data_IF_604260902693
#
_entry.id   IF_604260902693
#
_cell.length_a   1.000
_cell.length_b   1.000
_cell.length_c   1.000
_cell.angle_alpha   90.00
_cell.angle_beta   90.00
_cell.angle_gamma   90.00
#
_symmetry.space_group_name_H-M   'P 1'
#
loop_
_entity.id
_entity.type
_entity.pdbx_description
1 polymer ?
#
# COMPACT_ATOMS: atom_id res chain seq x y z
N UNK A 1 -16.92 -27.16 -8.58
CA UNK A 1 -17.17 -25.37 -8.48
C UNK A 1 -15.63 -25.36 -9.68
N UNK A 2 -15.74 -24.09 -10.53
CA UNK A 2 -15.06 -24.15 -11.71
C UNK A 2 -13.85 -23.17 -10.61
N UNK A 3 -12.21 -23.47 -11.04
CA UNK A 3 -11.45 -23.08 -10.97
C UNK A 3 -11.21 -21.95 -11.79
N UNK A 4 -10.02 -20.70 -10.80
CA UNK A 4 -9.70 -19.83 -11.00
C UNK A 4 -8.99 -19.80 -11.90
N UNK A 5 -8.54 -19.41 -13.08
CA UNK A 5 -7.52 -19.23 -14.47
C UNK A 5 -6.44 -18.23 -13.67
N UNK A 6 -5.05 -18.62 -12.99
CA UNK A 6 -4.44 -17.64 -12.57
C UNK A 6 -2.72 -17.48 -14.42
N UNK A 7 -2.04 -16.40 -13.93
CA UNK A 7 -0.93 -16.33 -14.70
C UNK A 7 0.13 -15.80 -13.67
N UNK A 8 1.23 -15.98 -13.77
CA UNK A 8 2.02 -15.14 -13.14
C UNK A 8 2.99 -14.60 -14.00
N UNK A 9 3.24 -13.58 -13.90
CA UNK A 9 4.34 -12.01 -14.69
C UNK A 9 5.16 -12.04 -13.87
N UNK A 10 6.44 -12.50 -13.94
CA UNK A 10 7.82 -12.80 -13.03
C UNK A 10 8.72 -12.97 -13.44
N UNK A 11 10.45 -12.11 -13.14
CA UNK A 11 11.32 -12.59 -13.96
C UNK A 11 12.22 -13.44 -13.15
N UNK A 12 12.18 -13.09 -12.07
CA UNK A 12 13.40 -13.75 -10.37
C UNK A 12 12.57 -15.33 -10.34
N UNK A 13 13.32 -16.40 -11.12
CA UNK A 13 12.63 -17.61 -10.85
C UNK A 13 12.36 -18.06 -9.59
N UNK A 14 13.14 -17.84 -8.58
CA UNK A 14 12.48 -18.18 -7.16
C UNK A 14 11.33 -17.53 -7.00
N UNK A 15 10.90 -16.22 -7.41
CA UNK A 15 9.52 -15.95 -6.83
C UNK A 15 8.36 -16.83 -7.50
N UNK A 16 8.72 -17.19 -8.77
CA UNK A 16 7.71 -17.48 -9.49
C UNK A 16 7.52 -19.02 -8.60
N UNK A 17 8.76 -19.94 -8.30
CA UNK A 17 8.98 -21.04 -7.60
C UNK A 17 7.89 -21.03 -6.55
N UNK A 18 8.24 -20.08 -5.45
CA UNK A 18 6.99 -19.79 -4.83
C UNK A 18 5.67 -19.67 -4.73
N UNK A 19 5.57 -18.11 -5.53
CA UNK A 19 3.98 -17.98 -6.22
C UNK A 19 3.16 -19.24 -6.85
N UNK A 20 3.80 -20.59 -7.76
CA UNK A 20 3.80 -21.16 -7.93
C UNK A 20 3.23 -22.68 -7.07
N UNK A 21 3.98 -22.73 -6.53
CA UNK A 21 3.98 -23.63 -5.40
C UNK A 21 3.04 -23.17 -4.44
N UNK A 22 2.40 -21.76 -4.23
CA UNK A 22 0.99 -21.35 -3.15
C UNK A 22 0.09 -21.63 -4.15
N UNK A 23 -0.22 -21.65 -5.96
CA UNK A 23 -1.04 -21.30 -5.83
C UNK A 23 -1.83 -23.04 -6.15
N UNK A 24 -0.61 -23.60 -6.36
CA UNK A 24 -0.57 -25.33 -6.27
C UNK A 24 -1.40 -25.74 -4.93
N UNK A 25 -1.09 -25.26 -3.62
CA UNK A 25 -1.75 -25.27 -2.63
C UNK A 25 -3.07 -24.94 -2.44
N UNK A 26 -3.56 -24.19 -2.99
CA UNK A 26 -5.22 -23.41 -3.03
C UNK A 26 -5.97 -24.06 -4.01
N UNK A 27 -7.24 -25.08 -3.49
CA UNK A 27 -7.42 -26.02 -4.39
C UNK A 27 -8.55 -25.00 -5.82
N UNK A 28 -8.72 -23.55 -5.41
CA UNK A 28 -9.45 -23.04 -6.41
C UNK A 28 -9.23 -22.03 -7.49
N UNK A 29 -7.66 -21.78 -7.21
CA UNK A 29 -6.69 -21.98 -8.46
C UNK A 29 -6.13 -22.29 -9.09
N UNK A 30 -5.83 -22.29 -10.59
CA UNK A 30 -5.48 -23.24 -11.42
C UNK A 30 -4.34 -22.02 -12.40
N UNK A 31 -3.11 -22.65 -11.92
CA UNK A 31 -2.29 -22.02 -12.73
C UNK A 31 -1.90 -22.25 -14.24
N UNK A 32 -2.26 -21.74 -14.95
CA UNK A 32 -2.35 -22.02 -16.59
C UNK A 32 -0.66 -21.34 -17.20
N UNK A 33 -0.33 -20.45 -16.69
CA UNK A 33 1.19 -19.99 -17.22
C UNK A 33 1.99 -19.48 -16.82
N UNK A 34 3.24 -19.26 -16.63
CA UNK A 34 4.42 -18.26 -15.86
C UNK A 34 5.30 -17.92 -17.07
N UNK A 35 5.63 -16.38 -17.11
CA UNK A 35 6.13 -15.34 -17.83
C UNK A 35 7.10 -14.68 -17.45
N UNK A 36 8.18 -14.51 -17.69
CA UNK A 36 9.25 -13.69 -17.86
C UNK A 36 9.49 -11.87 -17.59
N UNK A 37 8.77 -11.89 -19.01
CA UNK A 37 8.20 -10.46 -19.47
C UNK A 37 6.99 -10.42 -19.79
N UNK A 38 6.56 -8.92 -19.73
CA UNK A 38 4.50 -8.29 -19.82
C UNK A 38 4.61 -8.82 -21.49
N UNK A 39 5.26 -8.65 -22.53
CA UNK A 39 5.24 -9.05 -24.14
C UNK A 39 4.73 -10.20 -23.72
N UNK A 40 5.49 -11.49 -23.57
CA UNK A 40 5.07 -12.53 -23.97
C UNK A 40 3.48 -13.30 -22.78
N UNK A 41 3.33 -12.30 -21.98
CA UNK A 41 2.36 -12.43 -21.33
C UNK A 41 1.38 -11.65 -22.44
N UNK A 42 1.39 -11.17 -23.12
CA UNK A 42 0.35 -10.26 -23.66
C UNK A 42 -0.27 -10.74 -24.66
N UNK A 43 0.47 -11.62 -25.43
CA UNK A 43 0.06 -12.76 -26.30
C UNK A 43 -1.05 -13.84 -25.68
N UNK A 44 -0.33 -14.80 -24.98
CA UNK A 44 -1.20 -15.21 -23.87
C UNK A 44 -2.32 -14.80 -23.73
N UNK A 45 -2.54 -13.62 -23.12
CA UNK A 45 -4.02 -13.04 -22.73
C UNK A 45 -5.35 -12.52 -23.84
N UNK A 46 -4.39 -12.57 -25.67
CA UNK A 46 -5.09 -12.49 -26.16
C UNK A 46 -6.06 -13.41 -26.82
N UNK A 47 -5.44 -15.27 -26.33
CA UNK A 47 -5.65 -16.33 -26.96
C UNK A 47 -6.57 -17.23 -25.60
N UNK A 48 -5.91 -16.30 -24.24
CA UNK A 48 -6.45 -17.39 -23.54
C UNK A 48 -7.67 -16.41 -22.24
N UNK A 49 -8.86 -16.98 -21.72
CA UNK A 49 -9.11 -16.12 -20.74
C UNK A 49 -8.43 -16.74 -19.33
N UNK A 50 -8.69 -15.82 -18.53
CA UNK A 50 -7.39 -15.23 -17.29
C UNK A 50 -8.35 -14.53 -16.72
N UNK A 51 -8.37 -15.11 -15.04
CA UNK A 51 -9.30 -14.80 -14.38
C UNK A 51 -8.33 -14.26 -13.35
N UNK A 52 -7.57 -14.39 -13.14
CA UNK A 52 -6.36 -13.49 -11.68
C UNK A 52 -4.85 -13.51 -12.84
N UNK A 53 -4.41 -12.38 -12.86
CA UNK A 53 -2.88 -12.50 -12.89
C UNK A 53 -2.47 -11.59 -11.79
N UNK A 54 -0.65 -12.95 -11.43
CA UNK A 54 0.16 -12.13 -10.32
C UNK A 54 0.84 -11.30 -11.10
N UNK A 55 1.36 -9.88 -11.09
CA UNK A 55 2.07 -9.57 -11.83
C UNK A 55 3.50 -8.48 -10.73
N UNK A 56 4.71 -8.59 -11.30
CA UNK A 56 5.48 -8.30 -10.89
C UNK A 56 6.00 -6.76 -11.26
N UNK A 57 6.00 -6.01 -10.39
CA UNK A 57 6.52 -4.40 -10.83
C UNK A 57 8.03 -4.18 -11.55
N UNK A 58 8.78 -4.88 -11.35
CA UNK A 58 10.04 -4.85 -12.02
C UNK A 58 10.54 -6.07 -13.10
N UNK A 59 9.79 -5.67 -14.10
CA UNK A 59 9.83 -6.85 -15.57
C UNK A 59 10.84 -5.92 -16.11
N UNK A 60 11.65 -6.84 -16.89
CA UNK A 60 12.73 -6.40 -18.11
C UNK A 60 11.86 -5.93 -19.69
N UNK A 61 12.36 -5.04 -19.91
CA UNK A 61 11.32 -4.08 -21.05
C UNK A 61 10.73 -3.22 -20.26
N UNK A 62 9.38 -3.66 -20.37
CA UNK A 62 8.34 -2.90 -19.95
C UNK A 62 7.69 -2.93 -18.08
N UNK A 63 7.83 -1.84 -17.20
CA UNK A 63 7.21 -2.30 -16.30
C UNK A 63 5.94 -2.96 -15.81
N UNK A 64 5.68 -3.55 -14.88
CA UNK A 64 4.41 -3.92 -14.96
C UNK A 64 3.09 -3.02 -14.34
N UNK A 65 3.31 -2.07 -13.69
CA UNK A 65 2.25 -0.75 -13.36
C UNK A 65 2.18 -0.29 -15.00
N UNK A 66 3.58 -0.01 -16.23
CA UNK A 66 2.93 0.25 -17.24
C UNK A 66 2.10 -0.75 -18.23
N UNK A 67 2.64 -2.22 -18.46
CA UNK A 67 1.97 -3.42 -18.96
C UNK A 67 0.63 -3.07 -18.28
N UNK A 68 0.16 -2.66 -17.03
CA UNK A 68 -1.25 -3.04 -16.71
C UNK A 68 -1.74 -1.73 -17.11
N UNK A 69 -1.71 -0.73 -17.37
CA UNK A 69 -2.19 0.22 -18.31
C UNK A 69 -2.28 0.18 -19.82
N UNK A 70 -1.71 -0.57 -20.66
CA UNK A 70 -1.73 -0.76 -21.61
C UNK A 70 -3.24 -2.03 -21.71
N UNK A 71 -3.52 -2.69 -20.99
CA UNK A 71 -4.95 -3.82 -20.94
C UNK A 71 -6.08 -2.71 -20.50
N UNK A 72 -6.80 -3.36 -21.70
CA UNK A 72 -8.28 -2.68 -22.30
C UNK A 72 -9.22 -3.15 -20.77
N UNK A 73 -8.96 -4.53 -21.01
CA UNK A 73 -9.96 -4.93 -19.80
C UNK A 73 -9.10 -6.11 -18.93
N UNK A 74 -8.49 -5.68 -17.95
CA UNK A 74 -7.60 -6.54 -17.29
C UNK A 74 -8.53 -7.58 -16.20
N UNK A 75 -8.23 -8.56 -15.90
CA UNK A 75 -8.21 -9.35 -14.96
C UNK A 75 -8.08 -9.19 -13.30
N UNK A 76 -8.13 -9.91 -12.38
CA UNK A 76 -8.16 -9.32 -11.15
C UNK A 76 -6.73 -9.73 -11.44
N UNK A 77 -6.16 -8.60 -11.02
CA UNK A 77 -4.80 -8.38 -10.67
C UNK A 77 -4.34 -8.43 -8.92
N UNK A 78 -3.32 -9.38 -8.85
CA UNK A 78 -2.15 -9.29 -7.27
C UNK A 78 -1.16 -8.81 -7.67
N UNK A 79 -0.58 -7.70 -7.32
CA UNK A 79 0.74 -6.88 -7.50
C UNK A 79 1.93 -7.72 -6.58
N UNK A 80 2.93 -7.99 -7.12
CA UNK A 80 3.46 -8.64 -6.76
C UNK A 80 5.15 -7.00 -6.41
N UNK A 81 5.49 -7.16 -5.35
CA UNK A 81 6.95 -6.05 -5.36
C UNK A 81 7.73 -6.51 -4.11
N UNK A 82 9.32 -6.06 -4.25
CA UNK A 82 9.74 -5.99 -3.36
C UNK A 82 9.89 -4.69 -2.76
N UNK A 83 9.03 -3.90 -2.93
CA UNK A 83 9.76 -2.18 -2.69
C UNK A 83 7.76 -2.30 -2.19
N UNK A 84 7.94 -1.27 -0.91
CA UNK A 84 6.39 -0.99 -0.54
C UNK A 84 5.94 0.49 -0.83
N UNK A 85 6.55 0.89 -1.50
CA UNK A 85 6.34 2.46 -2.41
C UNK A 85 5.39 2.57 -3.46
N UNK A 86 4.77 1.12 -4.11
CA UNK A 86 3.83 1.01 -5.02
C UNK A 86 2.69 0.40 -4.88
N UNK A 87 2.61 0.03 -3.31
CA UNK A 87 1.33 -0.24 -2.98
C UNK A 87 0.41 1.48 -2.78
N UNK A 88 0.14 2.19 -2.77
CA UNK A 88 0.15 3.25 -3.23
C UNK A 88 -0.59 3.71 -4.78
N UNK A 89 0.33 3.27 -5.58
CA UNK A 89 0.17 3.71 -6.91
C UNK A 89 -0.69 3.02 -7.34
N UNK A 90 -0.88 1.62 -7.48
CA UNK A 90 -1.70 1.05 -7.99
C UNK A 90 -3.38 1.11 -7.80
N UNK A 91 -3.31 1.86 -6.89
CA UNK A 91 -5.09 2.11 -6.00
C UNK A 91 -5.29 2.92 -7.52
N UNK A 92 -4.73 3.46 -8.39
CA UNK A 92 -5.11 4.76 -9.36
C UNK A 92 -5.23 3.22 -10.61
N UNK A 93 -5.17 2.15 -10.35
CA UNK A 93 -5.24 0.91 -11.68
C UNK A 93 -6.07 -0.26 -11.28
N UNK A 94 -7.18 -0.20 -9.76
CA UNK A 94 -8.19 -0.67 -9.44
C UNK A 94 -7.52 -2.23 -9.33
N UNK A 95 -6.43 -2.36 -8.75
CA UNK A 95 -5.74 -3.58 -8.08
C UNK A 95 -6.51 -4.44 -7.23
N UNK A 96 -6.68 -5.64 -7.62
CA UNK A 96 -7.51 -6.58 -6.01
C UNK A 96 -6.43 -6.11 -5.20
N UNK A 97 -5.45 -6.59 -4.93
CA UNK A 97 -4.40 -6.84 -3.78
C UNK A 97 -2.52 -6.48 -3.89
N UNK A 98 -1.96 -6.48 -3.22
CA UNK A 98 -0.84 -6.44 -2.73
C UNK A 98 0.46 -7.46 -2.31
N UNK A 99 1.34 -8.15 -2.94
CA UNK A 99 1.87 -8.98 -1.84
C UNK A 99 3.44 -8.48 -2.34
N UNK A 100 4.13 -8.06 -0.80
CA UNK A 100 5.14 -7.97 -0.85
C UNK A 100 6.46 -8.58 -0.51
N UNK A 101 7.69 -8.98 -1.47
CA UNK A 101 8.57 -9.65 -1.39
C UNK A 101 9.07 -9.86 -0.22
N UNK A 102 9.66 -10.65 0.52
CA UNK A 102 9.73 -12.26 0.61
C UNK A 102 7.47 -12.40 0.81
N UNK A 103 6.95 -13.11 -0.52
CA UNK A 103 6.04 -13.36 0.03
C UNK A 103 5.43 -14.64 0.70
N UNK A 104 4.68 -13.75 1.96
CA UNK A 104 3.98 -15.23 3.08
C UNK A 104 2.97 -15.78 2.89
N UNK A 105 2.59 -16.97 2.68
CA UNK A 105 1.79 -17.55 2.21
C UNK A 105 0.56 -17.16 2.94
N UNK A 106 0.16 -16.81 4.13
CA UNK A 106 -0.96 -16.27 5.10
C UNK A 106 -1.94 -15.17 3.81
N UNK A 107 -0.57 -14.14 3.64
CA UNK A 107 -0.46 -13.32 3.05
C UNK A 107 -1.11 -13.72 1.75
N UNK A 108 -0.04 -14.71 0.97
CA UNK A 108 -0.82 -14.47 -0.19
C UNK A 108 -2.34 -15.56 -0.46
N UNK A 109 -3.14 -15.92 0.64
CA UNK A 109 -4.25 -16.54 0.74
C UNK A 109 -5.49 -15.64 1.30
N UNK A 110 -4.86 -14.61 1.98
CA UNK A 110 -5.46 -13.55 2.04
C UNK A 110 -6.12 -12.33 1.25
N UNK A 111 -4.54 -12.69 0.05
CA UNK A 111 -4.67 -11.85 -1.47
C UNK A 111 -6.02 -12.46 -2.17
N UNK A 112 -6.16 -13.59 -2.25
CA UNK A 112 -6.39 -14.95 -3.64
C UNK A 112 -7.84 -14.82 -3.02
N UNK A 113 -8.39 -14.78 -1.78
CA UNK A 113 -9.77 -15.09 -1.48
C UNK A 113 -10.34 -13.88 -1.68
N UNK A 114 -10.17 -12.77 -1.73
CA UNK A 114 -10.56 -11.61 -1.66
C UNK A 114 -11.14 -11.50 -3.59
N UNK A 115 -10.64 -12.24 -4.12
CA UNK A 115 -10.98 -12.24 -5.58
C UNK A 115 -12.63 -13.32 -5.51
N UNK A 116 -12.45 -14.26 -5.00
CA UNK A 116 -13.74 -15.09 -5.11
C UNK A 116 -15.12 -14.57 -4.45
N UNK A 117 -15.01 -13.20 -4.37
CA UNK A 117 -16.24 -12.64 -3.66
C UNK A 117 -17.27 -11.65 -4.49
N UNK A 118 -18.45 -11.98 -4.86
CA UNK A 118 -18.89 -11.66 -6.23
C UNK A 118 -18.78 -10.02 -6.25
N UNK A 119 -19.13 -9.14 -7.05
CA UNK A 119 -18.94 -8.05 -7.53
C UNK A 119 -20.39 -6.88 -6.73
N UNK A 120 -21.09 -7.07 -5.95
CA UNK A 120 -21.75 -7.01 -5.21
C UNK A 120 -21.51 -5.87 -3.80
N UNK A 121 -20.36 -6.45 -3.70
CA UNK A 121 -19.39 -6.24 -2.46
C UNK A 121 -18.02 -5.25 -2.64
N UNK A 122 -17.89 -4.60 -3.94
CA UNK A 122 -16.78 -3.68 -4.08
C UNK A 122 -16.95 -2.57 -3.36
N UNK A 123 -17.27 -2.81 -2.28
CA UNK A 123 -16.95 -1.21 -1.49
C UNK A 123 -15.85 -2.08 -0.45
N UNK A 124 -14.84 -1.29 -0.40
CA UNK A 124 -13.42 -1.80 0.37
C UNK A 124 -14.07 -2.14 2.18
N UNK A 125 -14.31 -3.03 2.32
CA UNK A 125 -14.83 -3.41 3.73
C UNK A 125 -13.60 -4.19 3.97
N UNK A 126 -12.14 -3.70 4.64
CA UNK A 126 -11.44 -4.99 5.24
C UNK A 126 -11.84 -4.96 6.91
N UNK A 127 -12.76 -6.03 6.70
CA UNK A 127 -13.46 -6.61 7.60
C UNK A 127 -12.41 -7.81 8.03
N UNK A 128 -11.50 -7.72 9.08
CA UNK A 128 -10.55 -8.34 9.87
C UNK A 128 -11.88 -8.65 10.71
N UNK A 129 -12.86 -9.79 10.56
CA UNK A 129 -13.53 -10.12 11.61
C UNK A 129 -12.56 -10.36 12.85
N UNK A 130 -12.78 -10.08 13.97
CA UNK A 130 -14.03 -9.72 14.72
C UNK A 130 -14.32 -9.04 16.13
N UNK A 131 -15.14 -8.17 16.03
CA UNK A 131 -16.74 -8.54 16.09
C UNK A 131 -17.49 -7.21 16.19
N UNK A 132 -18.39 -7.27 15.88
CA UNK A 132 -19.79 -6.45 15.58
C UNK A 132 -19.53 -5.49 17.11
N UNK A 133 -19.19 -4.51 17.18
CA UNK A 133 -19.43 -3.06 17.76
C UNK A 133 -19.20 -1.64 17.49
N UNK A 134 -19.99 -0.69 16.48
CA UNK A 134 -19.95 0.46 15.88
C UNK A 134 -18.82 1.21 15.05
N UNK A 135 -19.17 1.51 14.06
CA UNK A 135 -18.12 2.21 13.30
C UNK A 135 -17.02 3.37 14.14
N UNK A 136 -16.35 2.75 14.53
CA UNK A 136 -15.12 3.83 15.09
C UNK A 136 -14.18 4.00 14.12
N UNK A 137 -13.83 5.09 13.90
CA UNK A 137 -12.14 5.55 12.80
C UNK A 137 -11.54 4.75 14.34
N UNK A 138 -10.38 3.87 14.17
CA UNK A 138 -9.36 3.66 14.81
C UNK A 138 -9.07 5.54 15.17
N UNK A 139 -9.04 5.98 15.81
CA UNK A 139 -8.21 7.23 16.34
C UNK A 139 -6.73 6.91 17.03
N UNK A 140 -6.18 5.98 16.22
CA UNK A 140 -4.73 5.31 16.86
C UNK A 140 -3.99 4.88 16.16
N UNK A 141 -2.60 4.32 16.23
CA UNK A 141 -1.62 3.77 15.29
C UNK A 141 -0.92 2.74 17.07
N UNK A 142 0.34 1.89 16.27
CA UNK A 142 0.63 0.99 17.08
C UNK A 142 1.78 1.58 16.38
N UNK A 143 3.06 1.97 17.11
CA UNK A 143 5.12 1.62 16.40
C UNK A 143 5.48 1.35 17.12
N UNK A 144 6.39 0.62 16.52
CA UNK A 144 7.88 -0.31 17.15
C UNK A 144 8.53 0.71 17.82
N UNK A 145 8.87 1.25 19.11
CA UNK A 145 9.64 2.05 19.52
C UNK A 145 10.60 1.37 20.69
N UNK A 146 11.78 1.26 20.41
CA UNK A 146 12.81 0.68 21.50
C UNK A 146 12.42 -0.89 21.82
N UNK A 147 12.24 -1.54 20.44
CA UNK A 147 11.54 -3.19 20.70
C UNK A 147 9.93 -3.23 21.17
N UNK A 148 9.63 -2.27 21.49
CA UNK A 148 7.65 -1.85 22.01
C UNK A 148 7.14 -1.73 21.01
N UNK A 149 5.79 -2.53 20.75
CA UNK A 149 4.90 -1.64 20.34
C UNK A 149 4.40 -0.63 21.29
N UNK A 150 4.20 0.61 20.95
CA UNK A 150 3.70 1.57 21.64
C UNK A 150 2.46 2.29 20.46
N UNK A 151 1.14 2.46 21.61
CA UNK A 151 0.28 2.81 20.84
C UNK A 151 0.06 4.29 21.12
N UNK A 152 -0.09 5.03 19.77
CA UNK A 152 0.00 6.58 19.68
C UNK A 152 -1.47 6.85 19.09
N UNK A 153 -2.33 7.80 19.99
CA UNK A 153 -3.53 8.62 19.49
C UNK A 153 -3.26 9.40 18.32
N UNK A 154 -3.93 9.70 17.24
CA UNK A 154 -3.77 10.49 16.12
C UNK A 154 -4.11 12.06 17.08
N UNK A 155 -4.83 12.10 17.43
CA UNK A 155 -5.44 13.08 18.46
C UNK A 155 -4.03 14.03 19.50
N UNK A 156 -3.49 12.86 19.67
CA UNK A 156 -2.03 13.42 20.21
C UNK A 156 -0.78 14.12 19.69
N UNK A 157 -0.97 13.90 17.94
CA UNK A 157 0.14 13.87 17.28
C UNK A 157 0.36 15.27 16.89
N UNK A 158 1.31 15.83 17.28
CA UNK A 158 1.28 16.97 16.94
C UNK A 158 2.28 17.47 15.14
N UNK A 159 3.41 16.70 15.25
CA UNK A 159 3.57 16.76 13.98
C UNK A 159 4.84 15.28 13.74
N UNK A 160 5.13 14.78 12.66
CA UNK A 160 6.54 13.87 12.52
C UNK A 160 7.25 14.05 11.81
N UNK A 161 8.24 14.41 12.46
CA UNK A 161 9.92 14.92 11.33
C UNK A 161 10.72 13.52 11.12
N UNK A 162 11.34 13.79 9.73
CA UNK A 162 12.75 12.16 9.05
C UNK A 162 13.75 13.26 10.10
N UNK A 163 14.41 11.86 10.73
CA UNK A 163 15.69 12.25 11.18
C UNK A 163 16.71 10.89 10.19
N UNK A 164 17.21 11.62 9.46
CA UNK A 164 18.13 10.06 9.00
C UNK A 164 17.08 8.68 8.41
N UNK A 165 17.86 8.11 9.54
CA UNK A 165 16.74 6.76 8.86
C UNK A 165 15.71 6.26 9.99
N UNK A 166 15.43 7.49 11.06
CA UNK A 166 14.00 7.24 11.89
C UNK A 166 12.86 8.80 11.33
N UNK A 167 11.73 7.69 12.29
CA UNK A 167 10.90 8.90 12.27
C UNK A 167 10.62 9.54 13.74
N UNK A 168 10.67 10.88 14.11
CA UNK A 168 10.54 11.21 15.10
C UNK A 168 8.83 12.02 14.92
N UNK A 169 8.18 11.28 15.85
CA UNK A 169 6.55 11.75 16.57
C UNK A 169 6.54 12.10 17.40
N UNK A 170 6.08 13.36 17.43
CA UNK A 170 6.18 14.60 18.33
C UNK A 170 4.62 14.46 18.45
N UNK A 171 4.37 14.16 19.72
CA UNK A 171 2.78 14.43 20.56
C UNK A 171 2.55 15.28 21.31
N UNK A 172 1.23 15.86 21.90
CA UNK A 172 1.46 16.97 23.14
C UNK A 172 1.76 16.04 24.67
N UNK A 173 2.03 14.78 24.78
CA UNK A 173 2.18 14.02 25.80
C UNK A 173 4.17 13.70 25.77
N UNK A 174 4.64 12.94 24.24
CA UNK A 174 5.89 12.24 24.83
C UNK A 174 5.97 12.63 23.04
N UNK A 175 7.34 12.19 22.94
CA UNK A 175 8.32 12.29 21.62
C UNK A 175 8.50 10.73 21.84
N UNK A 176 8.78 10.18 20.07
CA UNK A 176 8.68 8.68 20.15
C UNK A 176 9.74 8.62 18.73
N UNK A 177 10.75 7.85 18.98
CA UNK A 177 11.51 7.59 17.28
C UNK A 177 11.27 5.69 16.98
N UNK A 178 10.61 5.81 15.77
CA UNK A 178 10.67 4.38 14.71
C UNK A 178 11.42 4.28 13.94
N UNK A 179 11.98 3.56 13.88
CA UNK A 179 13.15 2.90 12.53
C UNK A 179 12.08 2.51 11.48
N UNK A 180 11.51 4.02 10.62
CA UNK A 180 10.54 3.58 9.64
C UNK A 180 11.24 4.88 8.79
N UNK A 181 10.23 5.22 7.56
CA UNK A 181 10.73 6.49 6.40
C UNK A 181 9.28 6.76 7.06
N UNK A 182 9.46 8.73 6.66
CA UNK A 182 8.44 9.30 6.35
C UNK A 182 7.20 8.68 5.14
N UNK A 183 7.37 8.15 4.10
CA UNK A 183 6.46 7.93 3.31
C UNK A 183 5.48 6.39 4.14
N UNK A 184 6.78 5.67 4.61
CA UNK A 184 5.88 4.74 5.38
C UNK A 184 4.90 4.85 6.65
N UNK A 185 4.91 6.27 7.21
CA UNK A 185 4.30 6.77 8.40
C UNK A 185 3.37 7.65 7.25
N UNK A 186 3.64 8.32 6.41
CA UNK A 186 2.45 8.74 5.96
C UNK A 186 1.28 8.04 5.48
N UNK A 187 1.38 6.72 4.78
CA UNK A 187 0.50 5.79 4.88
C UNK A 187 -0.16 5.09 5.69
N UNK A 188 0.30 5.46 7.06
CA UNK A 188 -0.27 4.86 8.03
C UNK A 188 -1.08 5.52 9.18
N UNK A 189 -1.67 7.19 8.24
CA UNK A 189 -2.15 8.40 8.66
C UNK A 189 -3.53 8.85 8.20
N UNK A 190 -4.24 9.20 8.72
CA UNK A 190 -5.71 9.45 8.16
C UNK A 190 -5.26 10.69 7.53
N UNK A 191 -6.04 10.34 5.94
CA UNK A 191 -5.19 11.44 5.17
C UNK A 191 -6.13 12.84 5.02
N UNK A 192 -7.24 12.82 6.14
CA UNK A 192 -7.88 13.98 6.25
C UNK A 192 -7.32 14.65 7.79
N UNK A 193 -7.07 14.27 8.81
CA UNK A 193 -6.28 14.79 9.68
C UNK A 193 -4.53 15.11 9.51
N UNK A 194 -4.29 14.70 8.55
CA UNK A 194 -2.16 14.28 8.36
C UNK A 194 -2.14 14.83 6.88
N UNK A 195 -1.01 16.37 6.83
CA UNK A 195 -0.47 16.06 5.66
C UNK A 195 0.69 16.47 5.72
N UNK A 196 1.50 15.80 4.50
CA UNK A 196 3.00 15.74 4.07
C UNK A 196 2.91 17.55 3.32
N UNK A 197 4.06 18.44 4.58
CA UNK A 197 4.07 19.70 3.77
C UNK A 197 6.00 19.67 3.39
N UNK A 198 6.17 18.49 3.77
CA UNK A 198 7.72 19.04 3.52
C UNK A 198 8.52 17.33 3.30
N UNK A 199 9.37 17.23 2.57
CA UNK A 199 10.25 15.89 1.95
C UNK A 199 10.68 14.62 3.30
N UNK A 200 10.46 15.46 4.73
CA UNK A 200 10.80 15.24 5.96
C UNK A 200 9.83 15.53 6.81
N UNK A 201 8.61 16.46 6.47
CA UNK A 201 7.40 16.75 7.92
C UNK A 201 6.26 16.63 7.24
N UNK A 202 5.36 15.72 8.12
CA UNK A 202 4.21 15.33 8.43
C UNK A 202 3.23 15.98 9.21
N UNK A 203 2.33 16.62 9.46
CA UNK A 203 1.54 17.90 10.16
C UNK A 203 0.20 17.40 10.26
N UNK A 204 -0.33 17.28 11.74
CA UNK A 204 -1.55 17.28 12.03
C UNK A 204 -2.20 18.37 11.33
N UNK A 205 -3.27 18.68 11.08
CA UNK A 205 -4.20 19.84 10.22
C UNK A 205 -4.98 20.37 11.24
N UNK A 206 -5.71 19.33 12.21
CA UNK A 206 -5.97 20.01 13.53
C UNK A 206 -5.05 20.59 14.80
N UNK A 207 -4.18 20.62 14.39
CA UNK A 207 -3.15 21.49 15.46
C UNK A 207 -2.35 23.04 14.68
N UNK A 208 -2.41 22.93 13.44
CA UNK A 208 -2.21 24.05 12.82
C UNK A 208 -2.77 25.37 13.84
N UNK A 209 -1.82 26.38 13.68
CA UNK A 209 -1.73 27.93 14.74
C UNK A 209 -1.81 28.77 13.58
N UNK A 210 -0.75 28.49 12.28
CA UNK A 210 -0.88 29.92 11.44
C UNK A 210 -0.26 28.67 10.01
N UNK A 211 -0.50 29.54 9.53
CA UNK A 211 0.20 29.15 7.90
C UNK A 211 0.64 30.43 6.97
N UNK A 212 1.65 30.04 5.90
CA UNK A 212 1.91 31.41 4.81
C UNK A 212 1.85 30.46 3.65
N UNK A 213 2.65 30.80 2.75
CA UNK A 213 2.79 29.87 1.47
C UNK A 213 4.03 29.18 1.90
N UNK A 214 5.05 29.62 2.64
CA UNK A 214 6.26 29.14 2.79
C UNK A 214 6.36 28.21 4.36
N UNK A 215 5.51 28.63 5.50
CA UNK A 215 5.97 27.76 6.39
C UNK A 215 4.38 27.56 7.37
N UNK A 216 4.23 26.45 7.88
CA UNK A 216 3.27 26.51 8.80
C UNK A 216 3.98 26.63 10.14
N UNK A 217 2.88 26.44 11.43
CA UNK A 217 2.90 27.10 12.65
C UNK A 217 2.19 26.05 13.03
N UNK A 218 3.04 25.20 14.07
CA UNK A 218 2.38 24.03 14.94
C UNK A 218 3.11 23.62 16.09
N UNK A 219 2.11 24.05 17.28
CA UNK A 219 2.79 23.98 18.18
C UNK A 219 3.93 24.54 18.80
N UNK A 220 4.40 25.92 18.10
CA UNK A 220 5.20 27.02 18.35
C UNK A 220 6.39 27.05 17.29
N UNK A 221 6.41 25.75 16.90
CA UNK A 221 7.43 25.48 15.88
C UNK A 221 7.62 25.74 14.23
N UNK A 222 8.24 26.79 13.93
CA UNK A 222 7.60 26.80 12.32
C UNK A 222 8.21 26.14 11.40
N UNK A 223 7.55 25.45 10.62
CA UNK A 223 8.27 23.78 9.70
C UNK A 223 7.56 24.71 8.12
N UNK A 224 8.90 24.44 7.69
CA UNK A 224 8.87 25.31 6.05
C UNK A 224 8.21 24.06 5.42
N UNK A 225 7.46 24.94 4.48
CA UNK A 225 6.69 24.01 3.16
C UNK A 225 7.79 23.69 2.07
N UNK A 226 7.96 22.64 1.61
CA UNK A 226 8.80 21.57 0.85
C UNK A 226 8.32 22.60 -0.83
N UNK A 227 9.01 23.05 -1.80
CA UNK A 227 8.78 23.71 -2.84
C UNK A 227 7.49 22.44 -4.13
N UNK A 228 7.51 20.86 -3.83
CA UNK A 228 6.77 20.41 -4.47
C UNK A 228 5.81 19.56 -3.61
N UNK A 229 5.19 20.88 -2.04
CA UNK A 229 4.23 20.35 -1.19
C UNK A 229 3.34 21.32 -1.66
N UNK A 230 3.44 22.78 -2.01
CA UNK A 230 2.86 23.70 -1.85
C UNK A 230 0.90 24.12 -1.99
N UNK A 231 0.78 23.32 -3.38
CA UNK A 231 -0.25 22.57 -3.20
C UNK A 231 -1.67 21.70 -2.65
N UNK A 232 -0.60 21.43 -1.61
CA UNK A 232 -1.24 20.24 -0.04
C UNK A 232 -1.59 21.01 1.17
N UNK A 233 -1.30 22.71 0.40
CA UNK A 233 -1.88 23.45 1.61
C UNK A 233 -3.09 24.68 1.10
N UNK A 234 -2.77 24.70 -0.40
CA UNK A 234 -4.14 25.29 -0.99
C UNK A 234 -5.68 24.83 -0.69
N UNK A 235 -5.72 23.65 0.13
CA UNK A 235 -7.00 23.04 0.59
C UNK A 235 -6.81 23.18 2.43
N UNK A 236 -6.54 23.43 2.66
CA UNK A 236 -6.32 23.60 4.32
C UNK A 236 -7.70 24.55 4.98
#
# INVERSE_FOLDING_TARGET
MSKLKCIIIEDEPLAVKVLADYVSQVPFLELKGTFKDAILATDYLREHAVDLLFLDIHLPKLKGMAFLKTLTHPPAVIITTAYHQYAVEGFNLNVADYLLKPIDFERFLVAVNKIKMPPKYIRPSHETHETHETHETKDYLFLNVQKKKVKILFSEIIYIESQREYIRIVTTKNEYLSKMSTHEMEALLPTNDFKRIHRSFIISVSKIESYTADIVEVNGVSIPIGRGYRESIEDL
#
